data_IF_966514542491
#
_entry.id   IF_966514542491
#
_cell.length_a   1.000
_cell.length_b   1.000
_cell.length_c   1.000
_cell.angle_alpha   90.00
_cell.angle_beta   90.00
_cell.angle_gamma   90.00
#
_symmetry.space_group_name_H-M   'P 1'
#
loop_
_entity.id
_entity.type
_entity.pdbx_description
1 polymer ?
#
# COMPACT_ATOMS: atom_id res chain seq x y z
N UNK A 1 -39.64 17.13 -4.99
CA UNK A 1 -39.13 16.21 -5.52
C UNK A 1 -37.22 16.09 -5.41
N UNK A 2 -36.92 15.74 -4.76
CA UNK A 2 -35.88 15.39 -3.93
C UNK A 2 -35.47 13.81 -4.27
N UNK A 3 -34.66 14.01 -5.50
CA UNK A 3 -33.88 13.15 -5.61
C UNK A 3 -32.42 12.73 -5.37
N UNK A 4 -32.23 12.18 -4.10
CA UNK A 4 -31.24 11.74 -3.71
C UNK A 4 -30.76 10.00 -4.32
N UNK A 5 -29.12 10.57 -4.99
CA UNK A 5 -28.84 9.63 -5.55
C UNK A 5 -27.85 8.72 -4.88
N UNK A 6 -28.12 7.48 -4.55
CA UNK A 6 -27.41 6.69 -3.80
C UNK A 6 -26.14 6.07 -4.77
N UNK A 7 -25.30 6.39 -3.87
CA UNK A 7 -23.82 5.43 -4.54
C UNK A 7 -23.47 4.39 -4.04
N UNK A 8 -23.84 3.24 -4.27
CA UNK A 8 -23.71 1.82 -3.93
C UNK A 8 -22.21 1.28 -4.57
N UNK A 9 -21.41 1.39 -3.85
CA UNK A 9 -20.07 0.61 -4.15
C UNK A 9 -19.68 -0.45 -2.95
N UNK A 10 -20.32 -1.64 -3.34
CA UNK A 10 -19.83 -2.79 -2.92
C UNK A 10 -18.42 -3.05 -3.54
N UNK A 11 -16.99 -3.58 -2.86
CA UNK A 11 -15.93 -3.52 -3.29
C UNK A 11 -15.94 -4.84 -2.33
N UNK A 12 -16.90 -6.44 -2.80
CA UNK A 12 -16.82 -7.34 -1.91
C UNK A 12 -15.16 -7.95 -1.90
N UNK A 13 -14.54 -7.62 -0.76
CA UNK A 13 -13.13 -8.25 -0.71
C UNK A 13 -14.04 -9.71 0.40
N UNK A 14 -13.76 -10.64 -0.27
CA UNK A 14 -13.61 -12.00 1.01
C UNK A 14 -12.63 -11.95 1.57
N UNK A 15 -12.74 -11.79 2.86
CA UNK A 15 -11.74 -12.20 3.62
C UNK A 15 -10.59 -11.15 3.41
N UNK A 16 -10.24 -10.85 4.85
CA UNK A 16 -10.83 -9.93 5.85
C UNK A 16 -11.21 -8.84 5.57
N UNK A 17 -12.91 -7.79 6.03
CA UNK A 17 -13.24 -6.65 6.86
C UNK A 17 -12.14 -6.01 7.69
N UNK A 18 -11.04 -5.69 7.21
CA UNK A 18 -10.09 -4.88 8.17
C UNK A 18 -10.69 -3.75 8.57
N UNK A 19 -11.67 -4.08 9.97
CA UNK A 19 -12.35 -2.97 11.01
C UNK A 19 -11.19 -2.01 11.19
N UNK A 20 -10.92 -1.09 10.28
CA UNK A 20 -9.69 0.14 10.69
C UNK A 20 -10.64 1.07 10.75
N UNK A 21 -12.07 1.21 11.79
CA UNK A 21 -12.73 2.13 12.01
C UNK A 21 -12.06 3.36 12.18
N UNK A 22 -10.67 3.83 12.93
CA UNK A 22 -9.84 4.58 13.26
C UNK A 22 -8.90 5.50 12.34
N UNK A 23 -9.03 6.96 12.32
CA UNK A 23 -8.18 7.43 11.21
C UNK A 23 -7.27 7.49 12.27
N UNK A 24 -5.78 7.05 11.86
CA UNK A 24 -4.57 6.85 12.46
C UNK A 24 -4.56 8.26 12.54
N UNK A 25 -4.57 9.14 12.20
CA UNK A 25 -3.68 10.47 12.42
C UNK A 25 -4.12 11.58 10.93
N UNK A 26 -4.19 12.61 11.83
CA UNK A 26 -4.73 14.06 11.57
C UNK A 26 -3.75 14.94 11.01
N UNK A 27 -1.61 14.45 11.11
CA UNK A 27 -1.12 15.07 10.27
C UNK A 27 -0.66 14.75 9.08
N UNK A 28 -0.35 15.30 8.24
CA UNK A 28 0.22 15.29 6.93
C UNK A 28 1.07 14.64 6.48
N UNK A 29 1.36 14.40 5.41
CA UNK A 29 2.72 13.06 5.10
C UNK A 29 2.66 12.82 3.34
N UNK A 30 3.44 12.20 2.74
CA UNK A 30 3.33 11.57 1.65
C UNK A 30 3.65 10.40 1.46
N UNK A 31 2.73 9.29 0.49
CA UNK A 31 3.37 8.09 0.76
C UNK A 31 3.61 7.71 -0.98
N UNK A 32 4.46 7.39 -1.50
CA UNK A 32 4.98 7.22 -2.81
C UNK A 32 5.13 5.39 -3.11
N UNK A 33 4.13 5.00 -3.82
CA UNK A 33 4.69 3.67 -4.26
C UNK A 33 5.42 3.29 -5.79
N UNK A 34 6.17 2.79 -5.75
CA UNK A 34 7.09 2.10 -6.62
C UNK A 34 6.77 1.47 -7.04
N UNK A 35 5.93 0.96 -8.78
CA UNK A 35 5.39 -0.71 -8.55
C UNK A 35 6.16 -0.60 -10.34
N UNK A 36 6.86 -1.96 -11.02
CA UNK A 36 6.44 -2.05 -11.82
C UNK A 36 4.97 -1.85 -12.77
N UNK A 37 5.21 -1.64 -13.91
CA UNK A 37 4.75 -1.53 -15.08
C UNK A 37 5.04 -1.50 -16.16
N UNK A 38 3.87 -1.99 -17.26
CA UNK A 38 4.25 -2.12 -18.81
C UNK A 38 5.44 -3.73 -18.70
N UNK A 39 4.66 -4.34 -18.30
CA UNK A 39 5.76 -5.72 -17.79
C UNK A 39 5.41 -6.52 -18.93
N UNK A 40 4.99 -6.18 -20.55
CA UNK A 40 4.68 -7.10 -21.66
C UNK A 40 6.34 -6.39 -21.89
N UNK A 41 6.79 -5.08 -21.54
CA UNK A 41 8.28 -4.47 -22.95
C UNK A 41 8.82 -5.24 -21.87
N UNK A 42 8.94 -6.33 -21.31
CA UNK A 42 10.48 -7.15 -19.95
C UNK A 42 10.32 -8.03 -19.66
N UNK A 43 8.90 -8.92 -20.32
CA UNK A 43 8.71 -10.35 -20.36
C UNK A 43 10.11 -11.51 -20.55
N UNK A 44 11.14 -10.62 -20.93
CA UNK A 44 12.09 -11.76 -21.39
C UNK A 44 13.14 -12.32 -19.76
N UNK A 45 12.78 -11.40 -18.74
CA UNK A 45 13.26 -11.57 -17.67
C UNK A 45 13.21 -12.18 -16.38
N UNK A 46 11.34 -12.46 -16.65
CA UNK A 46 10.19 -12.20 -14.99
C UNK A 46 8.54 -12.18 -15.71
N UNK A 47 8.11 -13.24 -15.06
CA UNK A 47 6.71 -13.43 -15.26
C UNK A 47 5.92 -12.75 -14.30
N UNK A 48 6.04 -11.05 -15.14
CA UNK A 48 5.46 -10.14 -13.84
C UNK A 48 4.16 -10.21 -13.76
N UNK A 49 3.07 -9.97 -13.01
CA UNK A 49 1.48 -9.77 -13.26
C UNK A 49 0.95 -8.77 -13.17
N UNK A 50 1.33 -7.80 -14.03
CA UNK A 50 0.82 -6.09 -13.98
C UNK A 50 -0.53 -6.00 -13.16
N UNK A 51 -1.51 -6.47 -13.28
CA UNK A 51 -2.79 -6.30 -12.35
C UNK A 51 -2.76 -6.58 -11.33
N UNK A 52 -1.65 -7.52 -10.10
CA UNK A 52 -1.61 -7.85 -9.19
C UNK A 52 -0.84 -6.32 -9.03
N UNK A 53 0.53 -5.90 -9.86
CA UNK A 53 0.88 -4.35 -8.58
C UNK A 53 0.04 -3.73 -8.85
N UNK A 54 -1.12 -3.01 -9.98
CA UNK A 54 -1.99 -2.45 -9.88
C UNK A 54 -2.43 -2.72 -8.69
N UNK A 55 -3.47 -4.00 -7.95
CA UNK A 55 -4.14 -4.29 -7.21
C UNK A 55 -3.73 -3.89 -6.12
N UNK A 56 -2.26 -4.10 -5.62
CA UNK A 56 -1.77 -3.77 -4.38
C UNK A 56 -1.70 -2.38 -4.73
N UNK A 57 -1.63 -1.61 -4.67
CA UNK A 57 -1.23 -0.28 -5.35
C UNK A 57 -2.88 0.45 -4.62
N UNK A 58 -3.57 -0.05 -5.55
CA UNK A 58 -4.87 0.25 -5.38
C UNK A 58 -5.49 -0.01 -3.76
N UNK A 59 -5.01 -1.13 -3.08
CA UNK A 59 -5.13 -1.62 -1.67
C UNK A 59 -4.66 -0.56 -0.81
N UNK A 60 -3.28 0.07 -1.44
CA UNK A 60 -2.87 0.85 -0.16
C UNK A 60 -3.50 2.16 -0.27
N UNK A 61 -3.44 2.53 -1.51
CA UNK A 61 -4.18 4.07 -1.82
C UNK A 61 -5.57 4.10 -0.82
N UNK A 62 -6.27 3.04 -1.02
CA UNK A 62 -7.71 3.08 -0.04
C UNK A 62 -7.31 2.98 1.53
N UNK A 63 -6.40 2.25 1.70
CA UNK A 63 -5.83 2.37 3.34
C UNK A 63 -5.22 3.69 3.71
N UNK A 64 -4.41 4.14 2.69
CA UNK A 64 -3.95 5.17 3.14
C UNK A 64 -5.23 7.07 3.27
N UNK A 65 -6.25 6.57 1.86
CA UNK A 65 -6.83 7.50 1.60
C UNK A 65 -7.97 7.39 3.20
N UNK A 66 -8.04 6.37 3.56
CA UNK A 66 -8.79 6.16 5.21
C UNK A 66 -8.62 6.37 6.21
N UNK A 67 -7.19 5.93 6.53
CA UNK A 67 -6.22 5.97 7.66
C UNK A 67 -5.89 7.15 7.98
N UNK A 68 -5.24 8.18 6.73
CA UNK A 68 -4.41 9.02 6.93
C UNK A 68 -5.11 9.70 5.72
N UNK A 69 -6.06 10.94 5.88
CA UNK A 69 -6.82 11.59 5.57
C UNK A 69 -6.03 12.79 4.34
N UNK A 70 -5.09 13.07 5.69
CA UNK A 70 -4.20 14.37 5.35
C UNK A 70 -2.70 13.84 4.58
N UNK A 71 -2.70 12.86 4.39
CA UNK A 71 -1.63 11.96 3.17
C UNK A 71 -1.84 12.21 1.80
N UNK A 72 -1.13 12.58 1.36
CA UNK A 72 -0.93 12.36 -0.27
C UNK A 72 -0.74 10.67 -0.76
N UNK A 73 -0.97 10.13 -1.53
CA UNK A 73 -0.86 9.08 -2.47
C UNK A 73 -0.01 8.76 -3.53
N UNK A 74 0.15 8.43 -4.16
CA UNK A 74 0.71 8.36 -5.72
C UNK A 74 1.29 7.06 -5.79
N UNK A 75 1.28 7.00 -6.93
CA UNK A 75 1.95 5.90 -7.76
C UNK A 75 3.46 6.38 -8.93
N UNK A 76 4.54 6.00 -9.00
CA UNK A 76 5.22 6.12 -10.06
C UNK A 76 5.66 7.90 -10.05
N UNK A 77 5.86 8.77 -9.02
CA UNK A 77 5.49 10.00 -9.22
C UNK A 77 7.26 10.00 -10.19
N UNK A 78 7.88 10.48 -11.24
CA UNK A 78 8.90 10.62 -11.94
C UNK A 78 9.47 10.82 -11.37
N UNK A 79 9.43 12.47 -11.19
CA UNK A 79 10.40 13.20 -9.97
C UNK A 79 10.72 13.22 -8.39
N UNK A 80 9.51 12.19 -7.91
CA UNK A 80 9.91 11.49 -6.39
C UNK A 80 10.61 10.60 -7.10
N UNK A 81 10.55 9.37 -8.00
CA UNK A 81 11.50 8.30 -7.90
C UNK A 81 12.86 8.77 -8.35
N UNK A 82 13.06 9.83 -9.23
CA UNK A 82 14.27 10.04 -9.67
C UNK A 82 15.36 10.72 -8.28
N UNK A 83 14.38 11.46 -7.42
CA UNK A 83 15.16 11.72 -5.95
C UNK A 83 15.20 10.83 -4.85
N UNK A 84 14.81 9.74 -5.31
CA UNK A 84 14.77 8.21 -4.45
C UNK A 84 15.71 7.05 -4.88
N UNK A 85 15.38 6.90 -6.32
CA UNK A 85 16.49 5.76 -6.77
C UNK A 85 16.86 6.22 -7.30
N UNK A 86 17.30 7.81 -7.70
CA UNK A 86 18.47 8.15 -8.84
C UNK A 86 17.60 7.70 -10.72
N UNK A 87 16.22 6.94 -11.17
CA UNK A 87 15.64 6.60 -11.90
C UNK A 87 14.19 7.42 -12.46
N UNK A 88 13.96 7.71 -12.89
CA UNK A 88 12.40 8.53 -13.06
C UNK A 88 11.53 6.84 -13.17
N UNK A 89 12.51 6.12 -13.65
CA UNK A 89 11.51 5.02 -14.22
C UNK A 89 11.39 4.26 -12.72
N UNK A 90 10.45 3.28 -12.45
CA UNK A 90 10.50 2.52 -11.07
C UNK A 90 10.91 1.04 -11.76
N UNK A 91 11.96 0.37 -10.85
CA UNK A 91 12.39 -0.30 -11.46
C UNK A 91 12.25 -1.92 -11.56
N UNK A 92 12.86 -2.92 -12.53
CA UNK A 92 12.59 -4.10 -12.77
C UNK A 92 11.68 -4.84 -11.76
N UNK A 93 10.19 -5.11 -11.43
CA UNK A 93 9.68 -6.11 -10.39
C UNK A 93 9.86 -5.55 -9.12
N UNK A 94 10.05 -4.27 -9.04
CA UNK A 94 9.65 -3.90 -7.83
C UNK A 94 8.44 -3.55 -6.95
N UNK A 95 8.26 -3.08 -6.04
CA UNK A 95 7.21 -2.76 -5.35
C UNK A 95 7.74 -2.42 -4.00
N UNK A 96 7.72 -0.90 -3.67
CA UNK A 96 8.27 0.05 -2.60
C UNK A 96 7.37 0.79 -2.46
N UNK A 97 7.27 0.73 -0.87
CA UNK A 97 6.50 2.07 -0.45
C UNK A 97 7.34 2.90 0.45
N UNK A 98 7.16 4.05 0.01
CA UNK A 98 8.41 5.24 0.70
C UNK A 98 7.24 6.00 1.23
N UNK A 99 7.47 6.46 2.54
CA UNK A 99 7.08 7.22 3.29
C UNK A 99 7.53 8.18 3.92
N UNK A 100 7.15 10.07 3.88
CA UNK A 100 7.62 10.64 3.94
C UNK A 100 6.58 11.34 5.15
N UNK A 101 7.06 12.56 6.25
CA UNK A 101 6.22 12.84 7.46
C UNK A 101 6.42 14.28 6.48
N UNK A 102 5.09 15.37 6.96
CA UNK A 102 4.48 16.44 6.14
C UNK A 102 5.70 17.49 5.85
N UNK A 103 6.69 17.76 6.94
CA UNK A 103 7.74 18.82 7.08
C UNK A 103 8.99 18.21 6.49
N UNK A 104 9.01 16.94 5.53
CA UNK A 104 10.24 16.07 4.62
C UNK A 104 11.46 15.79 5.64
N UNK A 105 10.96 15.71 7.14
CA UNK A 105 12.11 15.74 8.13
C UNK A 105 12.74 14.21 8.00
N UNK A 106 11.49 13.20 8.02
CA UNK A 106 11.72 11.89 7.57
C UNK A 106 11.25 11.22 6.50
N UNK A 107 11.87 10.28 5.76
CA UNK A 107 11.38 9.64 4.86
C UNK A 107 12.28 8.47 5.25
N UNK A 108 11.00 7.27 5.03
CA UNK A 108 11.65 5.61 4.73
C UNK A 108 10.76 4.83 4.00
N UNK A 109 11.99 3.72 3.45
CA UNK A 109 11.64 2.67 3.03
C UNK A 109 10.52 1.83 3.97
N UNK A 110 9.08 1.96 3.94
CA UNK A 110 8.26 1.14 4.83
C UNK A 110 8.24 -0.51 4.23
N UNK A 111 8.27 -0.87 3.18
CA UNK A 111 7.94 -2.04 2.41
C UNK A 111 8.65 -1.79 1.17
N UNK A 112 9.85 -3.00 0.39
CA UNK A 112 10.03 -3.76 -0.39
C UNK A 112 10.21 -5.31 -0.79
N UNK A 113 9.44 -5.08 -1.78
CA UNK A 113 8.93 -6.27 -2.19
C UNK A 113 10.56 -7.43 -2.83
N UNK A 114 11.42 -6.58 -3.33
CA UNK A 114 12.58 -6.83 -3.75
C UNK A 114 13.73 -7.60 -2.74
N UNK A 115 13.67 -6.42 -1.36
CA UNK A 115 14.31 -7.19 -0.22
C UNK A 115 13.31 -8.25 0.20
N UNK A 116 11.74 -8.59 0.10
CA UNK A 116 11.27 -8.83 1.30
C UNK A 116 10.63 -10.43 0.47
N UNK A 117 10.49 -10.54 -0.87
CA UNK A 117 9.96 -11.27 -1.94
C UNK A 117 8.66 -11.59 -1.84
N UNK A 118 8.38 -11.17 -1.41
CA UNK A 118 6.74 -11.10 -0.47
C UNK A 118 5.76 -10.14 -0.66
N UNK A 119 4.66 -10.25 -0.73
CA UNK A 119 3.69 -9.00 -0.97
C UNK A 119 3.05 -8.35 0.28
N UNK A 120 2.94 -7.31 0.28
CA UNK A 120 2.40 -6.15 1.58
C UNK A 120 1.47 -6.85 2.28
N UNK A 121 1.76 -6.69 3.74
CA UNK A 121 0.52 -7.36 4.49
C UNK A 121 0.08 -6.10 4.75
N UNK A 122 -1.10 -5.34 4.40
CA UNK A 122 -1.63 -4.39 4.68
C UNK A 122 -1.75 -3.38 5.85
N UNK A 123 -2.08 -4.18 6.93
CA UNK A 123 -2.45 -3.91 8.20
C UNK A 123 -0.80 -3.54 8.93
N UNK A 124 -0.03 -4.29 9.09
CA UNK A 124 1.36 -4.29 9.03
C UNK A 124 1.87 -2.41 8.51
N UNK A 125 1.61 -2.75 7.38
CA UNK A 125 2.04 -1.98 6.02
C UNK A 125 1.78 -0.18 6.75
N UNK A 126 0.18 -0.30 6.98
CA UNK A 126 -0.39 0.82 8.12
C UNK A 126 0.04 1.39 9.35
N UNK A 127 0.62 -0.01 9.75
CA UNK A 127 1.04 0.59 11.19
C UNK A 127 2.81 0.76 10.84
N UNK A 128 3.43 0.75 9.82
CA UNK A 128 4.28 1.17 9.43
C UNK A 128 4.74 3.03 9.00
N UNK A 129 3.22 3.06 8.24
CA UNK A 129 3.07 4.18 7.62
C UNK A 129 3.10 5.16 8.89
N UNK A 130 1.60 5.02 10.08
CA UNK A 130 1.92 5.76 11.41
C UNK A 130 3.37 6.13 11.90
N UNK A 131 3.90 4.79 12.25
CA UNK A 131 5.12 5.48 12.65
C UNK A 131 5.90 5.76 12.26
N UNK A 132 6.19 6.41 10.58
CA UNK A 132 7.05 7.63 9.97
C UNK A 132 5.96 8.92 10.33
N UNK A 133 4.90 8.64 10.49
CA UNK A 133 3.85 10.30 10.31
C UNK A 133 4.21 11.08 11.67
N UNK A 134 3.60 10.11 12.42
CA UNK A 134 3.44 10.00 14.07
C UNK A 134 4.22 8.76 15.30
N UNK A 135 5.65 9.46 15.14
CA UNK A 135 6.85 8.60 15.41
C UNK A 135 6.21 8.75 17.19
N UNK A 136 6.00 9.39 17.58
CA UNK A 136 5.46 9.58 19.16
C UNK A 136 3.91 9.16 19.79
N UNK A 137 3.30 8.54 18.72
CA UNK A 137 2.12 7.91 19.05
C UNK A 137 2.88 6.52 19.79
N UNK A 138 2.17 6.31 20.88
CA UNK A 138 2.57 4.70 21.50
C UNK A 138 1.66 3.47 20.49
N UNK A 139 2.75 2.19 20.19
CA UNK A 139 2.04 1.89 19.42
C UNK A 139 0.67 1.10 20.37
N UNK A 140 0.03 0.79 19.29
CA UNK A 140 -1.43 0.24 19.90
C UNK A 140 -0.79 -1.13 20.02
N UNK A 141 -1.32 -1.46 21.58
CA UNK A 141 -0.99 -2.87 22.19
C UNK A 141 -1.87 -4.09 21.50
N UNK A 142 -2.09 -4.84 20.81
CA UNK A 142 -2.78 -5.46 20.12
C UNK A 142 -2.36 -6.48 21.09
N UNK A 143 -3.09 -7.44 21.75
CA UNK A 143 -2.47 -8.80 22.22
C UNK A 143 -2.40 -9.54 20.73
N UNK A 144 -0.68 -10.63 21.40
CA UNK A 144 -0.19 -11.75 20.25
C UNK A 144 -1.50 -12.97 19.95
N UNK A 145 -2.32 -12.88 20.66
CA UNK A 145 -3.49 -14.05 20.85
C UNK A 145 -4.61 -13.67 19.07
N UNK A 146 -4.20 -12.75 18.43
CA UNK A 146 -5.32 -11.98 17.58
C UNK A 146 -4.39 -12.75 16.24
N UNK A 147 -3.26 -13.94 16.38
CA UNK A 147 -2.45 -14.45 15.07
C UNK A 147 -3.36 -15.51 14.69
N UNK A 148 -4.70 -15.79 14.58
CA UNK A 148 -5.46 -16.80 13.78
C UNK A 148 -5.65 -16.46 12.31
N UNK A 149 -4.74 -15.42 11.88
CA UNK A 149 -4.75 -15.20 10.12
C UNK A 149 -3.97 -15.68 9.53
N UNK A 150 -3.28 -17.06 9.59
CA UNK A 150 -2.34 -17.37 9.18
C UNK A 150 -2.43 -18.82 8.26
N UNK A 151 -3.91 -19.26 7.70
CA UNK A 151 -4.05 -20.57 7.02
C UNK A 151 -4.76 -20.42 5.81
N UNK A 152 -5.84 -19.28 5.48
CA UNK A 152 -6.24 -19.02 4.05
C UNK A 152 -5.87 -18.85 2.97
N UNK A 153 -4.20 -18.84 2.57
CA UNK A 153 -3.94 -18.95 1.24
C UNK A 153 -4.19 -20.35 0.85
N UNK A 154 -5.03 -20.79 0.32
CA UNK A 154 -5.37 -22.15 -0.20
C UNK A 154 -6.35 -22.17 -1.70
N UNK A 155 -5.90 -21.96 -3.25
CA UNK A 155 -6.36 -22.18 -3.87
C UNK A 155 -7.27 -21.07 -4.19
N UNK A 156 -6.91 -20.76 -5.18
CA UNK A 156 -7.03 -19.80 -6.48
C UNK A 156 -6.96 -21.22 -7.61
N UNK A 157 -8.37 -21.31 -7.85
CA UNK A 157 -8.43 -22.10 -9.45
C UNK A 157 -7.41 -21.54 -10.45
N UNK A 158 -6.22 -22.58 -11.14
CA UNK A 158 -5.84 -22.58 -12.11
C UNK A 158 -6.63 -22.98 -13.56
N UNK A 159 -7.95 -21.85 -14.20
CA UNK A 159 -8.52 -22.52 -14.97
C UNK A 159 -7.49 -23.25 -16.07
N UNK A 160 -8.46 -24.55 -17.02
CA UNK A 160 -7.37 -24.87 -17.97
C UNK A 160 -6.98 -24.41 -19.57
#
# INVERSE_FOLDING_TARGET
MSGGRQVESTVDFSGDAIYMEEVYSELGGSVVVEHCYACDKHRGSTRHNEAKYKQYFESIYLLVGRCFPMCECESNPPEVLQRITGSREPRMGSFEVYVSSEDGSRKQVVFSKCLTGRWPNLPMLGRYIMQVIEPNKPRPVYSEDDDTLSQHESKMPTEP
#
